data_IF_771715494195
#
_entry.id   IF_771715494195
#
_cell.length_a   1.000
_cell.length_b   1.000
_cell.length_c   1.000
_cell.angle_alpha   90.00
_cell.angle_beta   90.00
_cell.angle_gamma   90.00
#
_symmetry.space_group_name_H-M   'P 1'
#
loop_
_entity.id
_entity.type
_entity.pdbx_description
1 polymer ?
#
# COMPACT_ATOMS: atom_id res chain seq x y z
N UNK A 1 23.71 -5.02 87.59
CA UNK A 1 22.92 -5.10 86.22
C UNK A 1 23.04 -6.38 85.37
N UNK A 2 22.44 -7.31 85.49
CA UNK A 2 22.92 -8.41 84.86
C UNK A 2 23.27 -8.57 83.42
N UNK A 3 24.29 -8.98 83.32
CA UNK A 3 24.94 -8.80 81.71
C UNK A 3 23.71 -9.25 80.48
N UNK A 4 23.36 -10.97 81.05
CA UNK A 4 22.20 -11.39 80.56
C UNK A 4 20.88 -10.60 79.68
N UNK A 5 20.67 -9.82 80.65
CA UNK A 5 19.70 -9.20 80.31
C UNK A 5 19.60 -7.75 79.27
N UNK A 6 21.06 -7.62 79.37
CA UNK A 6 21.09 -6.57 78.19
C UNK A 6 21.74 -7.73 76.76
N UNK A 7 22.61 -8.52 76.66
CA UNK A 7 22.64 -9.54 75.79
C UNK A 7 20.88 -10.00 75.16
N UNK A 8 20.29 -10.24 75.99
CA UNK A 8 18.82 -10.34 75.62
C UNK A 8 18.17 -9.33 74.86
N UNK A 9 18.55 -7.96 75.43
CA UNK A 9 18.07 -6.45 74.43
C UNK A 9 18.99 -6.62 72.95
N UNK A 10 19.61 -6.81 73.00
CA UNK A 10 20.64 -6.35 71.99
C UNK A 10 20.34 -7.66 71.15
N UNK A 11 20.28 -8.82 71.43
CA UNK A 11 19.66 -9.57 70.44
C UNK A 11 18.19 -9.42 69.87
N UNK A 12 17.53 -9.14 71.00
CA UNK A 12 15.99 -8.71 70.66
C UNK A 12 16.25 -7.40 69.55
N UNK A 13 16.63 -6.46 69.64
CA UNK A 13 16.77 -5.23 68.85
C UNK A 13 17.81 -5.49 67.12
N UNK A 14 18.79 -6.41 67.69
CA UNK A 14 19.34 -6.79 66.45
C UNK A 14 18.14 -7.89 65.13
N UNK A 15 17.29 -9.13 65.90
CA UNK A 15 16.37 -9.30 65.00
C UNK A 15 15.19 -8.65 64.45
N UNK A 16 14.89 -7.62 65.15
CA UNK A 16 14.21 -6.28 65.28
C UNK A 16 14.50 -5.19 63.97
N UNK A 17 15.80 -5.50 64.12
CA UNK A 17 16.11 -4.29 62.99
C UNK A 17 17.07 -5.55 61.53
N UNK A 18 17.03 -6.52 61.85
CA UNK A 18 16.94 -7.39 60.39
C UNK A 18 15.58 -7.45 59.91
N UNK A 19 14.92 -8.14 60.72
CA UNK A 19 13.34 -8.26 60.27
C UNK A 19 12.91 -6.85 59.00
N UNK A 20 13.17 -5.36 59.39
CA UNK A 20 12.58 -4.38 59.31
C UNK A 20 13.90 -3.88 58.19
N UNK A 21 14.93 -4.38 58.11
CA UNK A 21 15.83 -4.07 56.71
C UNK A 21 15.34 -5.20 55.62
N UNK A 22 14.88 -6.05 55.97
CA UNK A 22 14.41 -7.24 55.11
C UNK A 22 13.12 -7.04 54.24
N UNK A 23 12.47 -6.14 55.15
CA UNK A 23 10.90 -5.73 54.17
C UNK A 23 11.49 -4.49 53.97
N UNK A 24 12.65 -3.16 54.05
CA UNK A 24 12.49 -2.23 52.89
C UNK A 24 13.80 -2.81 51.56
N UNK A 25 14.42 -3.67 51.83
CA UNK A 25 14.99 -4.36 50.52
C UNK A 25 14.08 -4.82 50.10
N UNK A 26 13.39 -5.67 49.97
CA UNK A 26 12.17 -6.63 49.62
C UNK A 26 11.14 -5.67 48.74
N UNK A 27 10.82 -4.24 49.35
CA UNK A 27 10.18 -3.30 48.80
C UNK A 27 10.57 -2.68 47.69
N UNK A 28 12.55 -2.41 48.16
CA UNK A 28 13.04 -1.65 46.78
C UNK A 28 13.28 -2.79 45.59
N UNK A 29 13.29 -4.09 45.75
CA UNK A 29 13.51 -5.06 44.64
C UNK A 29 12.13 -4.90 44.19
N UNK A 30 10.81 -5.10 45.09
CA UNK A 30 9.70 -5.17 43.90
C UNK A 30 9.31 -4.20 43.31
N UNK A 31 9.29 -2.79 43.53
CA UNK A 31 9.41 -1.56 42.44
C UNK A 31 10.33 -1.39 41.46
N UNK A 32 11.65 -2.03 41.26
CA UNK A 32 12.33 -2.48 40.25
C UNK A 32 12.16 -3.02 39.59
N UNK A 33 11.69 -4.32 40.03
CA UNK A 33 11.10 -5.21 38.99
C UNK A 33 9.57 -4.57 38.30
N UNK A 34 9.00 -3.77 39.16
CA UNK A 34 7.43 -3.19 38.28
C UNK A 34 7.78 -2.61 37.26
N UNK A 35 8.80 -1.70 37.69
CA UNK A 35 9.32 -0.65 36.82
C UNK A 35 9.85 -1.26 35.40
N UNK A 36 10.84 -2.27 35.90
CA UNK A 36 10.96 -2.80 34.36
C UNK A 36 9.61 -3.82 33.68
N UNK A 37 9.04 -4.22 34.70
CA UNK A 37 7.90 -4.98 33.40
C UNK A 37 6.64 -3.53 33.06
N UNK A 38 6.26 -2.51 33.89
CA UNK A 38 5.90 -1.67 33.26
C UNK A 38 6.70 -0.92 32.10
N UNK A 39 7.85 -1.09 31.94
CA UNK A 39 8.51 -0.45 30.70
C UNK A 39 8.62 -1.59 29.69
N UNK A 40 8.67 -2.64 29.95
CA UNK A 40 8.67 -4.01 29.17
C UNK A 40 6.68 -3.81 28.52
N UNK A 41 6.27 -3.38 28.82
CA UNK A 41 4.70 -3.44 28.61
C UNK A 41 4.38 -2.09 27.78
N UNK A 42 4.98 -1.35 28.30
CA UNK A 42 4.84 0.08 27.12
C UNK A 42 5.82 -0.38 25.96
N UNK A 43 6.83 -0.34 25.89
CA UNK A 43 7.56 -1.66 24.83
C UNK A 43 6.96 -1.80 24.10
N UNK A 44 6.24 -3.01 24.63
CA UNK A 44 5.20 -3.72 23.60
C UNK A 44 4.22 -3.42 23.19
N UNK A 45 3.50 -2.58 24.13
CA UNK A 45 1.89 -2.22 23.55
C UNK A 45 2.74 -1.04 22.22
N UNK A 46 3.67 -0.40 22.14
CA UNK A 46 4.11 0.30 21.28
C UNK A 46 4.85 -0.15 19.69
N UNK A 47 5.48 -1.57 20.24
CA UNK A 47 5.27 -2.25 19.11
C UNK A 47 4.04 -2.88 18.32
N UNK A 48 3.28 -3.56 19.33
CA UNK A 48 1.81 -3.87 18.79
C UNK A 48 1.36 -2.51 18.31
N UNK A 49 1.12 -1.01 18.34
CA UNK A 49 0.64 -0.30 18.05
C UNK A 49 0.90 0.43 16.71
N UNK A 50 2.70 -0.09 16.33
CA UNK A 50 3.51 0.38 15.12
C UNK A 50 3.03 -0.48 14.47
N UNK A 51 2.77 -2.09 14.68
CA UNK A 51 2.56 -3.20 13.57
C UNK A 51 1.21 -3.16 13.31
N UNK A 52 0.65 -2.57 13.56
CA UNK A 52 -1.21 -2.73 13.71
C UNK A 52 -1.41 -1.76 12.53
N UNK A 53 -0.84 -0.12 13.07
CA UNK A 53 -1.04 0.68 11.41
C UNK A 53 0.12 0.60 10.59
N UNK A 54 1.06 -0.08 10.42
CA UNK A 54 1.54 -0.59 9.41
C UNK A 54 1.12 -1.78 8.77
N UNK A 55 0.49 -2.76 9.11
CA UNK A 55 -0.63 -3.45 8.74
C UNK A 55 -1.92 -2.83 7.73
N UNK A 56 -2.51 -1.82 8.86
CA UNK A 56 -3.45 -0.93 8.24
C UNK A 56 -3.17 -0.34 7.08
N UNK A 57 -1.40 0.37 7.04
CA UNK A 57 -1.34 0.95 5.78
C UNK A 57 -1.17 0.35 4.87
N UNK A 58 -0.77 -1.17 4.73
CA UNK A 58 -0.40 -2.03 3.62
C UNK A 58 -1.91 -2.18 3.17
N UNK A 59 -2.68 -2.46 3.74
CA UNK A 59 -3.98 -3.25 3.44
C UNK A 59 -4.79 -2.09 2.48
N UNK A 60 -4.79 -0.88 3.05
CA UNK A 60 -5.19 -0.16 2.35
C UNK A 60 -4.47 0.16 0.94
N UNK A 61 -3.19 0.25 0.95
CA UNK A 61 -2.45 0.10 -0.10
C UNK A 61 -2.61 -0.25 -1.41
N UNK A 62 -2.55 -1.93 -0.88
CA UNK A 62 -3.17 -3.65 -1.30
C UNK A 62 -4.74 -3.26 -2.48
N UNK A 63 -5.59 -2.67 -1.44
CA UNK A 63 -7.02 -2.00 -1.81
C UNK A 63 -7.16 -1.04 -2.90
N UNK A 64 -6.19 -0.05 -2.93
CA UNK A 64 -6.05 1.07 -3.45
C UNK A 64 -5.15 0.62 -4.82
N UNK A 65 -4.11 -0.14 -5.10
CA UNK A 65 -3.58 -1.04 -5.96
C UNK A 65 -4.69 -1.48 -6.89
N UNK A 66 -5.55 -2.25 -6.15
CA UNK A 66 -6.45 -3.18 -6.84
C UNK A 66 -7.59 -2.43 -7.47
N UNK A 67 -7.98 -1.43 -7.37
CA UNK A 67 -9.17 -0.14 -7.41
C UNK A 67 -8.52 0.49 -8.90
N UNK A 68 -7.41 0.66 -8.23
CA UNK A 68 -6.20 1.55 -9.41
C UNK A 68 -6.43 0.16 -10.84
N UNK A 69 -5.74 -0.89 -10.88
CA UNK A 69 -5.91 -1.72 -11.91
C UNK A 69 -6.91 -1.96 -12.36
N UNK A 70 -8.64 -1.88 -12.26
CA UNK A 70 -9.15 -2.01 -12.21
C UNK A 70 -9.76 -0.86 -13.34
N UNK A 71 -9.68 0.42 -12.48
CA UNK A 71 -10.12 1.52 -13.41
C UNK A 71 -9.38 1.67 -14.47
N UNK A 72 -7.90 1.45 -14.22
CA UNK A 72 -6.92 1.15 -15.63
C UNK A 72 -7.35 0.50 -16.83
N UNK A 73 -7.74 -0.97 -16.34
CA UNK A 73 -8.42 -2.04 -17.90
C UNK A 73 -9.48 -1.12 -18.30
N UNK A 74 -10.60 -0.59 -17.48
CA UNK A 74 -11.59 0.53 -17.77
C UNK A 74 -11.57 1.22 -18.78
N UNK A 75 -9.86 1.88 -18.87
CA UNK A 75 -9.43 3.32 -19.29
C UNK A 75 -9.28 2.45 -20.47
N UNK A 76 -8.35 1.64 -20.39
CA UNK A 76 -7.90 0.55 -21.66
C UNK A 76 -8.85 0.06 -22.88
N UNK A 77 -9.70 -0.42 -22.08
CA UNK A 77 -10.78 -0.90 -23.24
C UNK A 77 -11.83 0.26 -24.00
N UNK A 78 -11.98 1.23 -23.50
CA UNK A 78 -12.62 2.76 -23.97
C UNK A 78 -11.42 3.50 -24.78
N UNK A 79 -10.35 3.18 -24.52
CA UNK A 79 -9.27 3.80 -25.42
C UNK A 79 -9.09 3.19 -26.85
N UNK A 80 -9.31 1.42 -26.08
CA UNK A 80 -9.71 0.48 -27.64
C UNK A 80 -10.97 0.78 -28.49
N UNK A 81 -11.97 1.35 -27.96
CA UNK A 81 -13.08 1.24 -28.66
C UNK A 81 -13.13 2.81 -29.20
N UNK A 82 -12.47 3.94 -28.80
CA UNK A 82 -12.43 4.80 -29.30
C UNK A 82 -11.57 5.02 -30.54
N UNK A 83 -10.63 4.55 -30.48
CA UNK A 83 -9.82 4.08 -31.46
C UNK A 83 -10.19 3.22 -32.76
N UNK A 84 -10.97 2.32 -32.11
CA UNK A 84 -11.91 1.65 -33.63
C UNK A 84 -12.66 2.15 -33.86
N UNK A 85 -13.47 3.19 -33.60
CA UNK A 85 -14.40 3.91 -33.66
C UNK A 85 -13.96 5.02 -34.84
N UNK A 86 -12.60 5.62 -34.43
CA UNK A 86 -12.27 6.29 -35.46
C UNK A 86 -11.68 5.91 -36.62
N UNK A 87 -10.95 4.89 -36.24
CA UNK A 87 -10.74 4.13 -37.62
C UNK A 87 -11.87 3.41 -38.64
N UNK A 88 -12.81 3.22 -38.01
CA UNK A 88 -13.86 2.98 -38.76
C UNK A 88 -14.44 4.02 -39.27
N UNK A 89 -14.65 4.94 -38.69
CA UNK A 89 -15.17 6.31 -39.21
C UNK A 89 -14.36 7.12 -40.90
N UNK A 90 -12.92 6.59 -40.04
CA UNK A 90 -11.89 7.26 -41.35
C UNK A 90 -12.04 6.55 -42.76
N UNK A 91 -12.27 5.30 -42.80
CA UNK A 91 -12.56 3.98 -43.38
C UNK A 91 -13.85 4.94 -44.63
N UNK A 92 -14.58 5.60 -44.11
CA UNK A 92 -15.93 6.04 -44.41
C UNK A 92 -15.59 7.65 -44.94
N UNK A 93 -14.12 8.01 -44.92
CA UNK A 93 -13.87 9.43 -44.70
C UNK A 93 -14.67 10.22 -43.90
N UNK A 94 -15.25 9.80 -42.70
CA UNK A 94 -15.63 10.56 -41.68
C UNK A 94 -14.69 10.69 -40.41
N UNK A 95 -15.20 12.29 -40.19
CA UNK A 95 -14.20 12.69 -38.73
C UNK A 95 -14.99 13.13 -38.10
N UNK A 96 -16.00 12.55 -37.33
CA UNK A 96 -16.87 13.10 -36.11
C UNK A 96 -16.32 13.11 -34.87
N UNK A 97 -16.74 13.64 -33.84
CA UNK A 97 -16.58 13.68 -32.62
C UNK A 97 -16.97 12.11 -32.15
N UNK A 98 -16.86 11.66 -30.75
CA UNK A 98 -17.26 10.59 -30.32
C UNK A 98 -18.52 10.37 -29.99
N UNK A 99 -19.43 9.55 -29.71
CA UNK A 99 -20.76 9.64 -29.72
C UNK A 99 -20.74 10.27 -27.72
N UNK A 100 -21.56 10.83 -27.44
CA UNK A 100 -21.64 10.97 -26.38
C UNK A 100 -21.76 10.51 -25.15
N UNK A 101 -22.16 9.30 -24.69
CA UNK A 101 -22.17 7.99 -23.84
C UNK A 101 -20.49 7.68 -23.73
N UNK A 102 -20.08 7.24 -24.89
CA UNK A 102 -18.59 7.21 -24.79
C UNK A 102 -17.32 8.24 -24.29
N UNK A 103 -18.01 9.57 -24.62
CA UNK A 103 -17.14 10.34 -24.11
C UNK A 103 -17.12 10.79 -22.47
N UNK A 104 -18.39 10.53 -22.29
CA UNK A 104 -18.91 10.62 -20.80
C UNK A 104 -17.93 9.55 -19.71
N UNK A 105 -18.41 8.31 -20.73
CA UNK A 105 -18.04 7.37 -19.99
C UNK A 105 -16.22 7.16 -19.60
N UNK A 106 -15.56 7.19 -21.07
CA UNK A 106 -13.90 7.68 -20.71
C UNK A 106 -13.56 9.23 -19.57
N UNK A 107 -14.13 10.10 -19.34
CA UNK A 107 -13.75 10.55 -18.99
C UNK A 107 -14.40 10.29 -17.81
N UNK A 108 -15.14 9.63 -17.18
CA UNK A 108 -15.47 9.10 -15.95
C UNK A 108 -14.02 8.00 -15.16
N UNK A 109 -14.25 7.37 -16.39
CA UNK A 109 -13.05 6.02 -16.28
C UNK A 109 -11.87 6.91 -15.77
N UNK A 110 -11.46 7.57 -16.47
CA UNK A 110 -9.78 8.34 -16.42
C UNK A 110 -9.67 9.60 -15.15
N UNK A 111 -11.42 10.17 -14.73
CA UNK A 111 -11.19 10.59 -13.10
C UNK A 111 -10.64 9.59 -12.29
N UNK A 112 -11.45 8.76 -12.41
CA UNK A 112 -11.43 7.50 -10.96
C UNK A 112 -9.73 6.62 -11.31
N UNK A 113 -8.84 6.36 -12.33
CA UNK A 113 -7.67 6.03 -12.30
C UNK A 113 -6.96 7.08 -12.02
N UNK A 114 -7.07 8.69 -11.88
CA UNK A 114 -6.01 9.61 -11.46
C UNK A 114 -6.47 9.87 -10.41
N UNK A 115 -7.99 9.57 -9.87
CA UNK A 115 -7.61 9.67 -8.17
C UNK A 115 -7.69 8.41 -7.03
N UNK A 116 -7.43 7.39 -7.66
CA UNK A 116 -6.66 6.40 -7.48
C UNK A 116 -5.02 6.31 -7.85
N UNK A 117 -5.13 7.16 -8.66
CA UNK A 117 -3.16 6.75 -8.67
C UNK A 117 -2.57 8.15 -7.69
N UNK A 118 -3.43 9.51 -7.58
CA UNK A 118 -2.90 10.13 -7.00
C UNK A 118 -2.49 9.89 -5.08
N UNK A 119 -3.44 7.99 -4.59
CA UNK A 119 -3.39 7.43 -3.62
C UNK A 119 -2.21 6.23 -3.39
N UNK A 120 -1.87 6.56 -3.92
CA UNK A 120 -0.95 5.11 -4.62
C UNK A 120 0.73 5.79 -4.03
N UNK A 121 1.27 4.96 -2.86
CA UNK A 121 2.60 5.91 -2.34
C UNK A 121 3.76 5.47 -3.21
N UNK A 122 3.77 4.32 -4.33
CA UNK A 122 4.94 4.03 -4.91
C UNK A 122 5.07 5.20 -6.19
N UNK A 123 6.00 5.83 -5.80
CA UNK A 123 6.41 7.03 -7.08
C UNK A 123 6.54 6.32 -8.75
N UNK A 124 7.01 5.53 -8.76
CA UNK A 124 7.03 4.84 -10.14
C UNK A 124 6.09 4.35 -10.50
N UNK A 125 4.83 3.39 -9.81
CA UNK A 125 3.66 3.32 -9.96
C UNK A 125 3.23 4.29 -10.83
N UNK A 126 2.94 5.59 -9.58
CA UNK A 126 2.60 6.99 -10.51
C UNK A 126 3.03 7.24 -11.47
N UNK A 127 3.99 7.66 -11.70
CA UNK A 127 4.95 7.70 -12.85
C UNK A 127 4.64 7.20 -14.60
N UNK A 128 4.01 5.61 -13.95
CA UNK A 128 3.75 4.70 -14.75
C UNK A 128 2.55 4.74 -15.60
N UNK A 129 1.73 5.06 -15.04
CA UNK A 129 0.10 5.27 -15.17
C UNK A 129 -0.05 6.75 -15.27
N UNK A 130 0.58 7.85 -14.67
CA UNK A 130 0.68 8.80 -15.50
C UNK A 130 1.10 9.08 -17.25
N UNK A 131 2.52 7.89 -17.42
CA UNK A 131 2.78 7.97 -18.91
C UNK A 131 1.44 7.40 -19.63
N UNK A 132 0.81 6.29 -18.96
CA UNK A 132 -0.26 5.68 -20.05
C UNK A 132 -1.25 6.38 -19.86
N UNK A 133 -1.81 6.80 -19.02
CA UNK A 133 -2.49 8.08 -19.50
C UNK A 133 -2.57 9.21 -19.95
N UNK A 134 -1.54 9.63 -19.85
CA UNK A 134 -0.89 10.68 -20.96
C UNK A 134 -1.24 10.30 -22.47
N UNK A 135 -0.84 9.02 -22.69
CA UNK A 135 -0.65 8.03 -23.99
C UNK A 135 -2.39 8.01 -24.37
N UNK A 136 -3.16 7.33 -23.67
CA UNK A 136 -4.61 7.36 -23.67
C UNK A 136 -4.97 8.61 -24.09
N UNK A 137 -5.03 9.22 -23.89
CA UNK A 137 -5.56 10.64 -24.05
C UNK A 137 -5.42 10.91 -25.26
N UNK A 138 -3.85 10.88 -25.65
CA UNK A 138 -3.61 11.84 -27.30
C UNK A 138 -4.32 10.94 -28.09
N UNK A 139 -4.31 9.50 -27.79
CA UNK A 139 -4.87 8.28 -29.15
C UNK A 139 -6.71 8.74 -28.88
N UNK A 140 -6.81 8.94 -27.73
CA UNK A 140 -8.22 9.43 -27.98
C UNK A 140 -9.11 10.34 -28.60
N UNK A 141 -7.93 11.36 -28.67
CA UNK A 141 -8.22 12.72 -29.15
C UNK A 141 -8.23 12.77 -30.36
N UNK A 142 -8.96 13.63 -31.39
CA UNK A 142 -9.91 13.51 -32.98
C UNK A 142 -8.62 13.03 -33.69
N UNK A 143 -8.86 12.24 -34.91
CA UNK A 143 -8.34 11.80 -35.58
C UNK A 143 -7.76 12.08 -36.15
N UNK A 144 -7.56 13.50 -36.67
CA UNK A 144 -6.53 14.34 -37.48
C UNK A 144 -5.54 13.68 -38.11
N UNK A 145 -4.91 12.76 -37.34
CA UNK A 145 -3.75 12.18 -37.89
C UNK A 145 -3.75 11.04 -38.99
N UNK A 146 -5.43 10.08 -39.12
CA UNK A 146 -6.37 9.81 -39.66
C UNK A 146 -6.69 10.77 -41.42
N UNK A 147 -6.68 11.74 -41.25
CA UNK A 147 -7.29 12.68 -42.34
C UNK A 147 -6.25 12.14 -43.47
N UNK A 148 -7.10 12.08 -44.79
CA UNK A 148 -6.40 11.83 -45.90
C UNK A 148 -5.07 10.70 -46.25
N UNK A 149 -5.72 9.62 -45.26
CA UNK A 149 -5.21 8.28 -45.32
C UNK A 149 -6.56 7.38 -45.77
N UNK A 150 -5.88 6.44 -46.77
CA UNK A 150 -6.90 5.00 -47.48
C UNK A 150 -6.48 3.90 -47.77
N UNK A 151 -7.08 3.14 -47.91
CA UNK A 151 -6.56 1.48 -48.24
C UNK A 151 -5.36 1.23 -47.39
N UNK A 152 -4.10 0.83 -47.62
CA UNK A 152 -3.61 0.19 -46.72
C UNK A 152 -2.81 0.97 -45.84
N UNK A 153 -2.69 2.23 -46.38
CA UNK A 153 -2.06 3.39 -45.55
C UNK A 153 -2.80 3.37 -44.24
N UNK A 154 -4.11 3.57 -44.08
CA UNK A 154 -4.86 3.59 -43.08
C UNK A 154 -4.70 2.70 -42.23
N UNK A 155 -4.99 1.43 -42.30
CA UNK A 155 -5.13 -0.16 -41.90
C UNK A 155 -3.71 0.21 -41.06
N UNK A 156 -1.80 0.22 -41.80
CA UNK A 156 -1.02 0.62 -41.35
C UNK A 156 -1.14 1.37 -40.27
N UNK A 157 -1.45 2.67 -40.46
CA UNK A 157 -1.68 3.55 -39.11
C UNK A 157 -2.12 3.66 -37.88
N UNK A 158 -3.45 2.63 -37.87
CA UNK A 158 -3.99 2.36 -36.98
C UNK A 158 -4.09 1.22 -36.58
N UNK A 159 -3.31 0.15 -37.36
CA UNK A 159 -2.12 -1.02 -36.25
C UNK A 159 -1.15 -0.15 -35.55
N UNK A 160 -0.12 0.34 -36.09
CA UNK A 160 1.09 1.18 -35.46
C UNK A 160 0.16 1.77 -33.78
N UNK A 161 -0.29 2.31 -33.97
CA UNK A 161 -1.46 3.16 -33.19
C UNK A 161 -1.93 2.25 -31.98
N UNK A 162 -2.08 1.13 -32.15
CA UNK A 162 -2.89 -0.23 -31.45
C UNK A 162 -1.66 -1.07 -30.88
N UNK A 163 -0.21 -1.17 -31.65
CA UNK A 163 0.44 -1.95 -31.05
C UNK A 163 1.53 -0.51 -30.27
N UNK A 164 1.74 0.57 -30.29
CA UNK A 164 2.30 1.44 -29.80
C UNK A 164 1.07 1.95 -28.40
N UNK A 165 -0.13 1.46 -28.30
CA UNK A 165 -1.24 1.43 -27.71
C UNK A 165 -1.02 0.66 -26.38
N UNK A 166 -1.13 -0.72 -26.91
CA UNK A 166 -0.35 -2.37 -26.75
C UNK A 166 0.73 -2.32 -25.66
N UNK A 167 1.88 -1.81 -25.63
CA UNK A 167 3.24 -1.36 -25.81
C UNK A 167 2.98 -0.84 -24.47
N UNK A 168 2.44 0.54 -24.68
CA UNK A 168 2.42 1.36 -23.25
C UNK A 168 1.47 0.84 -21.94
N UNK A 169 0.63 0.10 -22.47
CA UNK A 169 -0.42 -0.73 -21.32
C UNK A 169 0.59 -1.75 -20.54
N UNK A 170 1.25 -2.69 -21.09
CA UNK A 170 1.68 -3.40 -21.11
C UNK A 170 3.00 -3.15 -19.98
N UNK A 171 3.80 -2.07 -20.24
CA UNK A 171 4.88 -1.42 -19.26
C UNK A 171 3.80 -1.24 -18.20
N UNK A 172 3.10 0.17 -18.04
CA UNK A 172 2.33 0.23 -17.09
C UNK A 172 1.79 -0.82 -16.39
N UNK A 173 1.11 -2.08 -17.18
CA UNK A 173 0.65 -3.03 -16.08
C UNK A 173 1.68 -3.85 -15.37
N UNK A 174 2.75 -3.88 -16.35
CA UNK A 174 4.59 -4.69 -15.46
C UNK A 174 4.33 -3.85 -14.32
N UNK A 175 4.49 -2.68 -14.11
CA UNK A 175 4.46 -1.98 -12.94
C UNK A 175 3.82 -1.87 -12.10
N UNK A 176 2.80 -2.05 -12.06
CA UNK A 176 1.46 -1.99 -11.41
C UNK A 176 1.36 -3.23 -10.16
N UNK A 177 1.46 -4.84 -11.31
CA UNK A 177 1.73 -5.86 -11.12
C UNK A 177 2.84 -6.22 -10.00
N UNK A 178 4.13 -5.51 -10.05
CA UNK A 178 4.79 -5.78 -9.25
C UNK A 178 4.64 -5.41 -8.06
N UNK A 179 4.42 -4.05 -8.11
CA UNK A 179 4.05 -3.34 -6.93
C UNK A 179 2.48 -3.62 -6.29
N UNK A 180 1.61 -4.50 -6.72
CA UNK A 180 0.23 -5.09 -6.68
C UNK A 180 1.33 -6.60 -5.96
N UNK A 181 2.02 -7.23 -6.14
CA UNK A 181 2.52 -8.26 -5.82
C UNK A 181 3.23 -8.34 -4.93
N UNK A 182 4.15 -7.41 -4.37
CA UNK A 182 4.94 -6.53 -3.57
C UNK A 182 4.04 -6.32 -2.15
N UNK A 183 2.80 -6.12 -2.07
CA UNK A 183 2.18 -6.13 -1.05
C UNK A 183 1.44 -6.92 -0.71
N UNK A 184 1.03 -7.94 -1.45
CA UNK A 184 0.71 -9.37 -1.08
C UNK A 184 1.42 -10.33 -0.74
N UNK A 185 2.72 -10.58 -1.06
CA UNK A 185 3.36 -11.18 -0.71
C UNK A 185 4.37 -10.93 1.10
N UNK A 186 3.88 -8.98 1.13
CA UNK A 186 4.25 -8.88 2.66
C UNK A 186 3.85 -9.26 3.55
N UNK A 187 4.65 -10.16 4.59
CA UNK A 187 4.14 -10.30 6.06
C UNK A 187 4.79 -9.79 7.11
N UNK A 188 4.31 -9.35 7.78
CA UNK A 188 4.43 -8.42 9.06
C UNK A 188 5.73 -8.95 9.84
N UNK A 189 6.46 -8.36 10.36
CA UNK A 189 7.94 -8.81 10.85
C UNK A 189 7.73 -9.06 12.20
N UNK A 190 7.35 -10.21 12.85
CA UNK A 190 7.30 -10.34 14.14
C UNK A 190 5.96 -10.63 14.79
N UNK A 191 4.80 -11.19 13.91
CA UNK A 191 3.84 -12.00 14.38
C UNK A 191 3.77 -13.24 14.56
N UNK A 192 4.43 -14.00 14.30
CA UNK A 192 4.60 -15.13 13.83
C UNK A 192 5.66 -16.44 14.39
N UNK A 193 6.48 -16.02 15.06
CA UNK A 193 8.22 -17.04 14.86
C UNK A 193 7.90 -17.53 16.94
N UNK A 194 7.59 -16.77 17.51
CA UNK A 194 7.79 -17.52 18.76
C UNK A 194 6.07 -18.07 19.29
N UNK A 195 5.23 -18.28 18.80
CA UNK A 195 3.96 -19.21 19.00
C UNK A 195 3.93 -20.50 18.22
N UNK A 196 5.21 -21.20 17.31
CA UNK A 196 5.39 -22.28 16.95
C UNK A 196 6.53 -23.05 17.69
N UNK A 197 6.97 -22.31 18.83
CA UNK A 197 8.81 -23.09 19.20
C UNK A 197 8.03 -23.47 20.62
N UNK A 198 6.73 -23.34 21.06
CA UNK A 198 6.89 -23.83 22.58
C UNK A 198 5.38 -25.10 22.69
N UNK A 199 4.88 -25.66 21.39
CA UNK A 199 4.82 -26.68 21.17
C UNK A 199 5.32 -27.87 20.85
N UNK A 200 6.82 -28.09 21.76
CA UNK A 200 7.37 -29.17 21.29
C UNK A 200 8.02 -29.77 22.73
#
# INVERSE_FOLDING_TARGET
MDSALVSQIILAFATLLASLGGYVLAGINERRRDERTLKGEMAMRRRDSVAKLENERRALQRETLMELQDALQRVARLTGKTMHFDHMQARDEKYTQLPEGLSEEMLQAEVSASRYAERVLDPQVRSAVKRFMDLSKRLSMLPTDLQGLSGEALENHANEKLLKFGHGYNSMAEVLGEALRREIDWQPVGVGSDSQKNLG
#
